data_IF_725315585785
#
_entry.id   IF_725315585785
#
_cell.length_a   1.000
_cell.length_b   1.000
_cell.length_c   1.000
_cell.angle_alpha   90.00
_cell.angle_beta   90.00
_cell.angle_gamma   90.00
#
_symmetry.space_group_name_H-M   'P 1'
#
loop_
_entity.id
_entity.type
_entity.pdbx_description
1 polymer ?
#
# COMPACT_ATOMS: atom_id res chain seq x y z
N UNK A 1 29.08 -27.70 -14.38
CA UNK A 1 27.56 -27.74 -13.99
C UNK A 1 26.47 -28.25 -15.22
N UNK A 2 25.48 -29.28 -14.76
CA UNK A 2 24.65 -29.49 -15.71
C UNK A 2 23.24 -28.44 -15.86
N UNK A 3 23.26 -28.83 -17.06
CA UNK A 3 21.95 -27.50 -17.62
C UNK A 3 20.54 -27.46 -16.21
N UNK A 4 20.62 -28.68 -16.01
CA UNK A 4 19.39 -28.94 -14.72
C UNK A 4 19.89 -27.90 -13.75
N UNK A 5 20.51 -28.00 -12.62
CA UNK A 5 21.16 -27.79 -12.24
C UNK A 5 21.30 -25.78 -12.19
N UNK A 6 21.45 -25.52 -13.50
CA UNK A 6 21.46 -24.22 -13.95
C UNK A 6 19.76 -23.56 -14.04
N UNK A 7 18.69 -24.57 -14.57
CA UNK A 7 17.11 -24.09 -14.46
C UNK A 7 17.17 -24.12 -12.81
N UNK A 8 17.32 -25.06 -12.09
CA UNK A 8 16.83 -24.97 -10.94
C UNK A 8 17.35 -23.99 -10.35
N UNK A 9 18.40 -22.98 -10.07
CA UNK A 9 18.83 -22.22 -9.90
C UNK A 9 18.25 -20.71 -10.45
N UNK A 10 17.90 -20.71 -11.59
CA UNK A 10 17.16 -19.90 -12.11
C UNK A 10 15.32 -19.48 -11.50
N UNK A 11 15.02 -21.35 -11.61
CA UNK A 11 14.04 -20.79 -10.68
C UNK A 11 13.65 -20.69 -9.27
N UNK A 12 14.73 -21.31 -8.23
CA UNK A 12 15.38 -20.26 -7.01
C UNK A 12 15.43 -18.69 -6.81
N UNK A 13 16.06 -18.26 -7.91
CA UNK A 13 16.00 -16.98 -8.04
C UNK A 13 15.11 -16.36 -8.33
N UNK A 14 14.14 -16.37 -9.16
CA UNK A 14 13.20 -16.10 -9.45
C UNK A 14 11.49 -16.09 -8.33
N UNK A 15 11.70 -17.64 -7.76
CA UNK A 15 10.98 -17.47 -6.63
C UNK A 15 11.10 -16.45 -5.27
N UNK A 16 12.30 -16.05 -5.82
CA UNK A 16 12.80 -15.19 -4.18
C UNK A 16 12.96 -13.64 -4.70
N UNK A 17 12.41 -13.52 -6.07
CA UNK A 17 11.72 -11.82 -6.65
C UNK A 17 10.61 -12.10 -6.63
N UNK A 18 10.28 -12.85 -6.47
CA UNK A 18 8.39 -12.64 -6.79
C UNK A 18 7.59 -12.62 -5.29
N UNK A 19 8.65 -13.65 -4.08
CA UNK A 19 8.70 -13.14 -2.05
C UNK A 19 8.94 -11.81 -2.06
N UNK A 20 9.75 -11.39 -2.91
CA UNK A 20 10.34 -9.56 -2.33
C UNK A 20 9.08 -9.10 -3.31
N UNK A 21 9.01 -9.08 -4.42
CA UNK A 21 8.06 -8.17 -4.67
C UNK A 21 6.75 -8.28 -4.10
N UNK A 22 6.16 -9.53 -3.86
CA UNK A 22 4.79 -9.42 -2.37
C UNK A 22 5.46 -8.80 -1.19
N UNK A 23 6.45 -8.85 -0.72
CA UNK A 23 6.01 -7.95 0.82
C UNK A 23 6.12 -6.60 -0.10
N UNK A 24 6.94 -6.24 -0.56
CA UNK A 24 6.95 -4.50 -1.09
C UNK A 24 5.91 -4.14 -1.41
N UNK A 25 4.49 -5.24 -2.36
CA UNK A 25 3.74 -4.75 -2.68
C UNK A 25 2.35 -4.31 -1.38
N UNK A 26 2.55 -5.63 -0.24
CA UNK A 26 2.07 -5.60 1.04
C UNK A 26 2.41 -4.32 1.37
N UNK A 27 3.29 -3.67 1.73
CA UNK A 27 3.61 -2.49 2.30
C UNK A 27 3.01 -1.36 1.40
N UNK A 28 2.98 -1.17 0.30
CA UNK A 28 2.25 -0.20 -0.05
C UNK A 28 1.09 0.12 -0.30
N UNK A 29 0.43 -1.07 -0.11
CA UNK A 29 -1.37 -1.45 0.75
C UNK A 29 -1.13 -1.14 2.07
N UNK A 30 -0.12 -1.04 3.05
CA UNK A 30 -0.77 -0.65 4.33
C UNK A 30 -0.45 1.09 4.03
N UNK A 31 0.65 1.66 2.86
CA UNK A 31 1.00 2.70 3.14
C UNK A 31 -0.66 3.24 2.40
N UNK A 32 -1.05 2.86 1.27
CA UNK A 32 -2.25 3.36 0.79
C UNK A 32 -3.90 3.30 1.60
N UNK A 33 -3.48 2.43 2.52
CA UNK A 33 -4.64 1.89 3.86
C UNK A 33 -4.92 2.85 4.30
N UNK A 34 -3.64 3.32 5.22
CA UNK A 34 -3.10 4.44 5.83
C UNK A 34 -3.33 6.10 5.20
N UNK A 35 -2.95 6.47 4.38
CA UNK A 35 -3.77 7.24 3.48
C UNK A 35 -5.09 7.48 3.35
N UNK A 36 -5.98 6.20 3.38
CA UNK A 36 -7.27 6.24 2.74
C UNK A 36 -7.91 6.38 4.10
N UNK A 37 -7.17 5.75 5.31
CA UNK A 37 -8.26 6.15 6.56
C UNK A 37 -7.87 7.33 7.32
N UNK A 38 -6.70 7.79 6.75
CA UNK A 38 -6.16 9.44 7.11
C UNK A 38 -7.17 10.38 6.12
N UNK A 39 -7.78 10.50 4.91
CA UNK A 39 -8.79 11.43 4.31
C UNK A 39 -9.78 10.77 4.69
N UNK A 40 -10.08 9.47 5.43
CA UNK A 40 -11.33 9.56 5.64
C UNK A 40 -12.21 10.06 7.01
N UNK A 41 -10.61 10.37 7.60
CA UNK A 41 -11.03 11.26 9.10
C UNK A 41 -10.60 12.37 8.94
N UNK A 42 -10.16 13.24 7.63
CA UNK A 42 -9.88 14.43 7.42
C UNK A 42 -11.13 15.65 7.52
N UNK A 43 -11.15 16.52 8.32
CA UNK A 43 -11.94 17.55 7.74
C UNK A 43 -11.56 18.60 7.45
N UNK A 44 -12.05 18.47 6.05
CA UNK A 44 -11.99 19.17 4.90
C UNK A 44 -11.76 21.19 5.14
N UNK A 45 -13.09 21.31 6.59
CA UNK A 45 -13.00 22.82 7.02
C UNK A 45 -11.79 23.50 7.66
N UNK A 46 -10.97 22.29 7.89
CA UNK A 46 -9.65 22.91 9.02
C UNK A 46 -8.62 22.80 8.48
N UNK A 47 -8.28 22.33 6.86
CA UNK A 47 -7.33 22.46 6.28
C UNK A 47 -7.16 23.55 5.86
N UNK A 48 -5.64 23.46 6.02
CA UNK A 48 -4.99 25.12 5.28
C UNK A 48 -5.44 25.25 3.32
N UNK A 49 -5.93 26.61 3.37
CA UNK A 49 -6.70 26.85 2.03
C UNK A 49 -5.20 27.44 1.08
N UNK A 50 -4.08 27.08 1.92
CA UNK A 50 -3.09 27.25 0.39
C UNK A 50 -2.94 26.12 -0.59
N UNK A 51 -2.62 26.94 -1.62
CA UNK A 51 -2.65 26.24 -3.01
C UNK A 51 -1.52 25.02 -3.10
N UNK A 52 -0.50 24.57 -2.47
CA UNK A 52 0.32 23.37 -1.75
C UNK A 52 -0.79 22.40 -1.24
N UNK A 53 -1.41 22.73 -0.41
CA UNK A 53 -2.01 21.70 0.68
C UNK A 53 -3.05 21.50 -0.46
N UNK A 54 -3.53 22.26 -1.10
CA UNK A 54 -5.56 21.85 -2.08
C UNK A 54 -4.39 20.72 -3.38
N UNK A 55 -3.47 21.20 -3.28
CA UNK A 55 -2.72 20.27 -4.92
C UNK A 55 -2.80 19.03 -4.29
N UNK A 56 -1.93 18.98 -3.01
CA UNK A 56 -1.77 17.43 -1.88
C UNK A 56 -3.02 16.76 -1.54
N UNK A 57 -4.36 17.19 -1.65
CA UNK A 57 -5.50 16.74 -1.73
C UNK A 57 -6.32 16.54 -2.66
N UNK A 58 -5.72 17.18 -3.69
CA UNK A 58 -6.61 16.44 -4.83
C UNK A 58 -5.80 15.50 -5.42
N UNK A 59 -4.03 15.52 -5.49
CA UNK A 59 -3.48 14.16 -5.77
C UNK A 59 -3.79 13.43 -5.26
N UNK A 60 -3.81 13.10 -3.68
CA UNK A 60 -3.91 12.12 -2.78
C UNK A 60 -5.32 11.60 -3.21
N UNK A 61 -6.77 12.24 -3.13
CA UNK A 61 -8.01 11.78 -3.77
C UNK A 61 -8.23 11.11 -5.25
N UNK A 62 -7.21 11.60 -6.11
CA UNK A 62 -7.22 11.34 -7.43
C UNK A 62 -6.10 9.90 -7.38
N UNK A 63 -5.59 9.70 -6.71
CA UNK A 63 -4.58 8.27 -6.32
C UNK A 63 -5.69 7.75 -5.89
N UNK A 64 -6.16 7.88 -4.55
CA UNK A 64 -7.02 6.93 -4.14
C UNK A 64 -8.33 6.42 -5.13
N UNK A 65 -8.90 6.97 -5.94
CA UNK A 65 -10.28 7.33 -6.56
C UNK A 65 -9.74 6.67 -7.61
N UNK A 66 -8.43 6.35 -8.57
CA UNK A 66 -8.01 5.59 -9.36
C UNK A 66 -7.83 3.84 -8.87
N UNK A 67 -7.83 3.99 -8.00
CA UNK A 67 -7.47 2.33 -7.16
C UNK A 67 -8.50 1.26 -7.87
N UNK A 68 -8.51 -0.07 -7.97
CA UNK A 68 -9.50 -0.67 -8.32
C UNK A 68 -10.47 -1.13 -6.33
N UNK A 69 -11.62 -0.80 -5.99
CA UNK A 69 -11.79 -1.30 -5.66
C UNK A 69 -12.20 -2.47 -4.67
N UNK A 70 -11.36 -3.26 -5.10
CA UNK A 70 -10.73 -4.62 -4.43
C UNK A 70 -9.19 -4.05 -3.56
N UNK A 71 -8.60 -3.81 -4.49
CA UNK A 71 -7.25 -3.32 -3.96
C UNK A 71 -7.23 -2.00 -2.73
N UNK A 72 -8.47 -1.27 -2.53
CA UNK A 72 -8.64 -0.29 -1.54
C UNK A 72 -9.23 -1.07 -0.65
N UNK A 73 -9.85 -2.07 -0.76
CA UNK A 73 -10.63 -2.76 0.30
C UNK A 73 -9.52 -3.14 1.17
N UNK A 74 -8.50 -4.17 -0.16
CA UNK A 74 -7.19 -4.68 0.75
C UNK A 74 -6.19 -4.02 1.34
N UNK A 75 -5.75 -2.86 1.20
CA UNK A 75 -5.64 -1.63 1.66
C UNK A 75 -5.90 -1.30 3.09
N UNK A 76 -7.43 -0.95 3.16
CA UNK A 76 -7.97 -0.68 4.44
C UNK A 76 -8.01 -1.71 4.97
N UNK A 77 -8.08 -3.63 5.01
CA UNK A 77 -8.11 -4.47 5.51
C UNK A 77 -6.59 -4.51 6.53
N UNK A 78 -5.53 -4.14 5.48
CA UNK A 78 -4.09 -4.41 5.98
C UNK A 78 -3.75 -3.78 7.24
N UNK A 79 -4.29 -2.39 6.92
CA UNK A 79 -4.39 -1.27 7.61
C UNK A 79 -4.91 -1.77 9.10
N UNK A 80 -6.41 -2.41 9.00
CA UNK A 80 -7.29 -2.23 10.33
C UNK A 80 -6.53 -3.71 10.63
N UNK A 81 -5.59 -4.56 10.41
CA UNK A 81 -4.83 -6.05 10.69
C UNK A 81 -3.84 -5.26 12.11
N UNK A 82 -2.97 -3.94 11.52
CA UNK A 82 -1.50 -4.01 12.41
C UNK A 82 -2.95 -2.83 12.86
N UNK A 83 -3.60 -2.01 13.62
CA UNK A 83 -4.63 -1.19 14.38
C UNK A 83 -4.64 -1.91 15.32
N UNK A 84 -5.22 -3.39 15.19
CA UNK A 84 -5.98 -4.10 16.17
C UNK A 84 -4.80 -4.77 16.72
N UNK A 85 -4.07 -5.35 16.26
CA UNK A 85 -2.93 -5.77 16.75
C UNK A 85 -1.85 -5.12 17.75
N UNK A 86 -1.94 -3.75 18.01
CA UNK A 86 -1.33 -2.95 18.61
C UNK A 86 -1.61 -3.13 19.80
N UNK A 87 -1.03 -3.81 21.31
CA UNK A 87 -1.66 -3.65 22.64
C UNK A 87 -1.98 -1.92 22.34
N UNK A 88 -3.06 -2.11 23.34
CA UNK A 88 -3.64 -0.64 23.76
C UNK A 88 -2.87 -0.38 24.94
N UNK A 89 -2.19 1.05 24.67
CA UNK A 89 -0.76 1.39 25.46
C UNK A 89 -2.00 2.63 26.61
#
# INVERSE_FOLDING_TARGET
MTVHALKDEEIHLLRKEIEMLMGERQRLLQVVGAAAVLVANLDSDTLPDDEDTIDAAEMLAEQLNSLAEETLKDALESVRAEMDDRPQA
#
